data_IF_235808559282
#
_entry.id   IF_235808559282
#
_cell.length_a   1.000
_cell.length_b   1.000
_cell.length_c   1.000
_cell.angle_alpha   90.00
_cell.angle_beta   90.00
_cell.angle_gamma   90.00
#
_symmetry.space_group_name_H-M   'P 1'
#
loop_
_entity.id
_entity.type
_entity.pdbx_description
1 polymer ?
#
# COMPACT_ATOMS: atom_id res chain seq x y z
N UNK A 1 45.55 2.30 -29.13
CA UNK A 1 45.29 0.69 -29.66
C UNK A 1 43.95 0.02 -29.09
N UNK A 2 43.36 0.65 -27.82
CA UNK A 2 42.03 0.15 -27.86
C UNK A 2 40.73 0.66 -28.38
N UNK A 3 40.58 2.11 -28.54
CA UNK A 3 39.69 2.55 -29.83
C UNK A 3 39.68 2.11 -31.00
N UNK A 4 40.83 1.57 -31.69
CA UNK A 4 41.06 1.03 -32.97
C UNK A 4 40.33 -0.64 -33.14
N UNK A 5 40.41 -0.96 -31.56
CA UNK A 5 39.96 -2.44 -31.52
C UNK A 5 38.07 -2.27 -31.65
N UNK A 6 37.72 -1.39 -31.08
CA UNK A 6 36.40 -0.82 -31.05
C UNK A 6 35.65 -0.69 -32.45
N UNK A 7 36.86 0.02 -33.06
CA UNK A 7 36.33 0.57 -34.62
C UNK A 7 36.26 -0.55 -35.50
N UNK A 8 37.07 -1.66 -35.33
CA UNK A 8 37.48 -2.69 -35.61
C UNK A 8 36.62 -3.87 -35.53
N UNK A 9 35.98 -3.92 -34.55
CA UNK A 9 34.70 -4.59 -34.02
C UNK A 9 33.46 -4.07 -34.72
N UNK A 10 33.03 -2.99 -34.74
CA UNK A 10 32.15 -2.09 -35.35
C UNK A 10 31.92 -2.63 -37.15
N UNK A 11 33.22 -2.67 -37.23
CA UNK A 11 33.01 -2.40 -39.13
C UNK A 11 32.79 -4.01 -39.33
N UNK A 12 33.57 -4.84 -38.63
CA UNK A 12 33.26 -6.07 -38.66
C UNK A 12 32.13 -6.58 -38.93
N UNK A 13 30.88 -5.83 -37.09
CA UNK A 13 29.67 -6.31 -37.53
C UNK A 13 28.71 -5.70 -38.51
N UNK A 14 28.74 -4.76 -39.33
CA UNK A 14 28.24 -4.58 -40.26
C UNK A 14 28.79 -5.24 -41.55
N UNK A 15 29.85 -5.46 -41.82
CA UNK A 15 29.97 -6.63 -42.68
C UNK A 15 29.22 -7.72 -42.70
N UNK A 16 29.34 -8.22 -41.51
CA UNK A 16 28.44 -9.66 -41.13
C UNK A 16 26.79 -9.33 -41.89
N UNK A 17 26.56 -8.24 -40.93
CA UNK A 17 25.41 -7.78 -41.13
C UNK A 17 24.93 -7.92 -43.04
N UNK A 18 25.47 -6.95 -43.67
CA UNK A 18 25.70 -7.30 -45.15
C UNK A 18 25.47 -8.40 -45.80
N UNK A 19 26.86 -9.36 -45.41
CA UNK A 19 26.66 -10.99 -45.41
C UNK A 19 25.90 -11.43 -45.30
N UNK A 20 24.96 -11.54 -44.51
CA UNK A 20 23.32 -11.39 -43.92
C UNK A 20 22.68 -11.32 -44.60
N UNK A 21 22.53 -10.39 -45.22
CA UNK A 21 21.71 -9.77 -46.36
C UNK A 21 21.64 -10.06 -47.91
N UNK A 22 23.01 -10.50 -47.95
CA UNK A 22 23.52 -11.32 -49.08
C UNK A 22 22.89 -12.74 -49.12
N UNK A 23 23.29 -13.33 -48.35
CA UNK A 23 22.64 -14.72 -47.79
C UNK A 23 21.39 -15.17 -48.17
N UNK A 24 20.71 -13.97 -47.83
CA UNK A 24 19.03 -14.15 -47.60
C UNK A 24 18.42 -14.32 -48.62
N UNK A 25 19.77 -13.47 -49.96
CA UNK A 25 18.84 -14.18 -51.12
C UNK A 25 19.35 -15.46 -52.35
N UNK A 26 19.88 -16.11 -51.44
CA UNK A 26 20.60 -17.40 -52.05
C UNK A 26 19.97 -18.60 -50.72
N UNK A 27 19.64 -19.96 -51.35
CA UNK A 27 18.67 -20.81 -50.82
C UNK A 27 19.76 -21.73 -50.28
N UNK A 28 20.54 -21.17 -49.12
CA UNK A 28 21.65 -21.91 -48.41
C UNK A 28 20.94 -22.97 -47.29
N UNK A 29 21.36 -24.05 -46.99
CA UNK A 29 21.00 -25.30 -45.60
C UNK A 29 20.70 -24.43 -44.33
N UNK A 30 19.70 -25.44 -43.76
CA UNK A 30 19.10 -24.97 -42.24
C UNK A 30 20.13 -24.87 -41.15
N UNK A 31 21.72 -25.69 -41.65
CA UNK A 31 22.22 -25.86 -40.25
C UNK A 31 23.52 -24.37 -40.25
N UNK A 32 23.50 -23.90 -41.71
CA UNK A 32 24.25 -23.02 -41.61
C UNK A 32 24.37 -21.53 -41.25
N UNK A 33 22.75 -21.56 -41.07
CA UNK A 33 22.00 -20.34 -40.50
C UNK A 33 22.06 -20.55 -38.91
N UNK A 34 21.86 -21.27 -38.51
CA UNK A 34 21.55 -21.60 -37.62
C UNK A 34 22.90 -21.25 -36.19
N UNK A 35 24.17 -21.42 -37.45
CA UNK A 35 25.20 -21.56 -36.88
C UNK A 35 26.08 -19.92 -36.77
N UNK A 36 25.16 -19.32 -37.74
CA UNK A 36 25.22 -17.71 -38.32
C UNK A 36 24.46 -16.79 -37.02
N UNK A 37 23.49 -17.36 -36.85
CA UNK A 37 22.50 -16.44 -36.32
C UNK A 37 23.00 -16.49 -34.48
N UNK A 38 23.58 -17.98 -34.09
CA UNK A 38 24.22 -17.88 -32.86
C UNK A 38 25.85 -16.96 -32.38
N UNK A 39 26.48 -16.75 -34.01
CA UNK A 39 27.37 -16.04 -33.58
C UNK A 39 27.30 -14.63 -33.46
N UNK A 40 26.43 -14.61 -34.31
CA UNK A 40 25.61 -12.62 -34.24
C UNK A 40 24.85 -12.45 -32.79
N UNK A 41 24.76 -13.49 -32.21
CA UNK A 41 23.80 -13.08 -30.84
C UNK A 41 24.96 -13.39 -29.67
N UNK A 42 25.87 -14.06 -30.13
CA UNK A 42 27.09 -14.19 -28.88
C UNK A 42 27.98 -12.66 -28.97
N UNK A 43 27.71 -12.35 -30.24
CA UNK A 43 28.46 -10.94 -30.96
C UNK A 43 27.80 -9.78 -30.22
N UNK A 44 26.64 -9.73 -30.21
CA UNK A 44 25.51 -8.82 -30.50
C UNK A 44 26.05 -8.96 -28.37
N UNK A 45 25.45 -9.81 -28.03
CA UNK A 45 25.52 -9.83 -26.50
C UNK A 45 27.22 -9.29 -25.68
N UNK A 46 28.00 -9.45 -26.82
CA UNK A 46 29.31 -9.11 -26.65
C UNK A 46 29.37 -7.84 -26.66
N UNK A 47 28.89 -7.00 -27.11
CA UNK A 47 28.66 -5.47 -27.86
C UNK A 47 27.67 -4.36 -26.81
N UNK A 48 26.73 -5.65 -26.56
CA UNK A 48 25.67 -4.65 -25.29
C UNK A 48 26.36 -4.90 -24.23
N UNK A 49 27.20 -6.06 -23.66
CA UNK A 49 28.04 -6.25 -22.36
C UNK A 49 29.20 -4.67 -22.68
N UNK A 50 29.75 -4.70 -23.87
CA UNK A 50 30.56 -3.53 -23.97
C UNK A 50 30.66 -1.95 -23.87
N UNK A 51 29.39 -1.90 -24.08
CA UNK A 51 28.38 -0.01 -23.88
C UNK A 51 28.23 -0.21 -22.63
N UNK A 52 28.29 -1.33 -21.22
CA UNK A 52 27.68 -1.44 -20.02
C UNK A 52 29.15 -0.66 -19.22
N UNK A 53 29.98 0.11 -19.49
CA UNK A 53 31.09 0.23 -19.06
C UNK A 53 31.34 2.02 -18.85
N UNK A 54 31.27 2.38 -17.79
CA UNK A 54 31.84 3.49 -17.35
C UNK A 54 31.21 4.45 -15.74
N UNK A 55 30.00 5.05 -16.43
CA UNK A 55 29.23 5.43 -15.29
C UNK A 55 27.97 4.60 -14.57
N UNK A 56 27.59 2.83 -15.13
CA UNK A 56 26.30 2.20 -14.81
C UNK A 56 26.99 1.77 -13.29
N UNK A 57 28.28 1.74 -13.20
CA UNK A 57 28.83 0.55 -12.18
C UNK A 57 28.94 1.47 -11.37
N UNK A 58 29.23 3.06 -11.41
CA UNK A 58 29.61 3.51 -9.88
C UNK A 58 28.51 3.90 -9.23
N UNK A 59 26.70 3.70 -10.22
CA UNK A 59 25.72 3.89 -9.25
C UNK A 59 25.56 2.48 -8.79
N UNK A 60 25.46 1.14 -8.92
CA UNK A 60 25.42 0.43 -8.29
C UNK A 60 26.05 0.08 -7.16
N UNK A 61 27.81 1.05 -7.47
CA UNK A 61 28.40 0.53 -5.95
C UNK A 61 27.79 2.02 -5.01
N UNK A 62 27.56 2.96 -5.56
CA UNK A 62 26.76 4.14 -4.64
C UNK A 62 25.86 3.74 -3.66
N UNK A 63 24.76 2.86 -4.05
CA UNK A 63 23.35 2.64 -3.94
C UNK A 63 24.11 1.60 -2.70
N UNK A 64 25.02 0.69 -2.69
CA UNK A 64 25.25 -0.29 -1.59
C UNK A 64 26.16 0.32 -0.47
N UNK A 65 26.68 1.61 -0.38
CA UNK A 65 27.32 2.20 0.64
C UNK A 65 26.60 2.59 1.77
N UNK A 66 26.88 2.13 2.78
CA UNK A 66 26.65 2.66 4.40
C UNK A 66 25.94 4.25 4.55
N UNK A 67 26.72 5.19 3.46
CA UNK A 67 26.51 6.65 3.59
C UNK A 67 24.80 6.38 2.76
N UNK A 68 25.07 5.70 1.72
CA UNK A 68 23.64 6.28 1.05
C UNK A 68 22.56 5.84 1.82
N UNK A 69 22.53 4.20 2.18
CA UNK A 69 22.00 3.71 2.68
C UNK A 69 21.28 4.62 4.14
N UNK A 70 22.04 5.32 5.10
CA UNK A 70 21.84 6.21 5.85
C UNK A 70 21.36 7.53 5.22
N UNK A 71 21.49 8.13 4.15
CA UNK A 71 20.89 9.08 3.63
C UNK A 71 19.37 8.73 3.77
N UNK A 72 19.09 7.78 2.30
CA UNK A 72 17.91 7.42 1.96
C UNK A 72 17.37 7.43 3.18
N UNK A 73 17.32 7.04 4.40
CA UNK A 73 16.42 6.31 5.42
C UNK A 73 16.19 7.83 6.17
N UNK A 74 17.24 8.70 6.46
CA UNK A 74 16.87 10.17 7.17
C UNK A 74 16.34 10.75 6.24
N UNK A 75 16.21 10.75 4.96
CA UNK A 75 15.16 11.40 4.01
C UNK A 75 13.91 10.79 4.25
N UNK A 76 13.36 10.05 4.59
CA UNK A 76 12.04 9.32 4.67
C UNK A 76 11.93 9.62 5.95
N UNK A 77 12.21 9.90 6.90
CA UNK A 77 11.77 10.57 8.27
C UNK A 77 11.87 11.68 8.75
N UNK A 78 12.74 12.55 7.63
CA UNK A 78 12.75 13.85 7.54
C UNK A 78 11.36 14.28 6.79
N UNK A 79 10.64 13.54 5.97
CA UNK A 79 9.49 13.46 5.09
C UNK A 79 8.10 13.13 5.72
N UNK A 80 8.31 11.87 6.62
CA UNK A 80 7.26 11.58 7.67
C UNK A 80 7.40 13.00 8.33
N UNK A 81 8.14 13.33 9.10
CA UNK A 81 7.97 14.20 10.12
C UNK A 81 7.39 15.84 9.32
N UNK A 82 7.82 15.52 8.14
CA UNK A 82 7.55 17.09 7.43
C UNK A 82 5.58 17.03 7.14
N UNK A 83 5.19 15.60 6.50
CA UNK A 83 3.84 15.22 6.31
C UNK A 83 3.02 15.35 8.23
N UNK A 84 4.03 15.28 8.88
CA UNK A 84 2.72 15.22 10.57
C UNK A 84 2.83 16.84 10.29
N UNK A 85 3.80 17.40 9.99
CA UNK A 85 3.70 19.01 10.76
C UNK A 85 2.98 19.68 9.54
N UNK A 86 2.83 19.28 8.24
CA UNK A 86 2.29 19.79 6.97
C UNK A 86 0.86 19.81 7.60
N UNK A 87 0.23 18.32 7.68
CA UNK A 87 -1.10 17.87 8.50
C UNK A 87 -1.80 18.88 9.26
N UNK A 88 -0.64 18.70 10.64
CA UNK A 88 -0.99 19.39 11.83
C UNK A 88 -1.52 21.12 11.57
N UNK A 89 -0.34 21.85 10.43
CA UNK A 89 -1.01 23.24 10.04
C UNK A 89 -2.32 23.18 8.96
N UNK A 90 -2.17 22.55 8.47
CA UNK A 90 -3.48 22.34 7.33
C UNK A 90 -5.01 21.82 8.22
N UNK A 91 -4.85 21.17 9.64
CA UNK A 91 -6.19 20.48 10.11
C UNK A 91 -6.54 22.36 11.06
N UNK A 92 -5.10 23.15 11.68
CA UNK A 92 -5.60 24.29 12.19
C UNK A 92 -6.23 25.13 11.19
N UNK A 93 -5.88 24.90 10.41
CA UNK A 93 -5.90 26.15 8.91
C UNK A 93 -7.27 25.72 8.68
N UNK A 94 -7.77 24.65 8.60
CA UNK A 94 -9.39 24.63 8.26
C UNK A 94 -10.54 24.90 9.28
N UNK A 95 -9.66 24.59 10.86
CA UNK A 95 -10.40 25.13 11.97
C UNK A 95 -10.56 26.94 11.87
N UNK A 96 -9.38 27.51 11.29
CA UNK A 96 -9.68 28.98 11.30
C UNK A 96 -10.24 29.39 10.08
N UNK A 97 -10.72 28.62 9.11
CA UNK A 97 -11.42 28.67 7.91
C UNK A 97 -12.97 29.16 8.81
N UNK A 98 -13.29 27.39 9.10
CA UNK A 98 -14.36 27.49 9.75
C UNK A 98 -14.99 28.49 11.23
N UNK A 99 -14.12 29.04 11.86
CA UNK A 99 -14.54 30.27 12.84
C UNK A 99 -14.14 31.21 11.66
N UNK A 100 -14.29 31.26 10.70
CA UNK A 100 -14.19 32.56 9.53
C UNK A 100 -13.19 33.84 9.98
N UNK A 101 -12.04 32.82 9.63
CA UNK A 101 -10.68 33.80 9.61
C UNK A 101 -10.29 33.88 8.31
N UNK A 102 -9.70 34.30 7.27
CA UNK A 102 -8.60 34.35 6.31
C UNK A 102 -8.06 33.98 6.33
N UNK A 103 -7.44 32.79 5.72
CA UNK A 103 -5.90 32.52 6.31
C UNK A 103 -4.82 32.07 4.78
N UNK A 104 -5.14 32.72 3.66
CA UNK A 104 -4.40 32.13 2.66
C UNK A 104 -3.05 32.07 2.75
N UNK A 105 -2.37 33.14 2.91
CA UNK A 105 -1.23 33.26 2.98
C UNK A 105 -0.40 32.15 3.81
N UNK A 106 -1.06 31.48 4.96
CA UNK A 106 -0.05 30.44 5.68
C UNK A 106 0.29 29.01 4.98
N UNK A 107 -0.31 28.81 3.90
CA UNK A 107 -0.31 27.51 3.16
C UNK A 107 0.36 27.84 2.04
N UNK A 108 0.90 28.38 0.98
CA UNK A 108 1.85 28.80 -0.08
C UNK A 108 3.07 28.24 -0.50
N UNK A 109 3.51 28.00 0.93
CA UNK A 109 4.81 27.49 0.94
C UNK A 109 5.03 25.96 1.24
N UNK A 110 3.85 25.39 1.69
CA UNK A 110 3.75 23.41 2.07
C UNK A 110 3.76 22.89 0.48
N UNK A 111 3.02 23.43 -0.59
CA UNK A 111 3.44 23.11 -1.81
C UNK A 111 4.98 22.92 -2.37
N UNK A 112 5.33 23.60 -2.56
CA UNK A 112 6.93 24.26 -2.66
C UNK A 112 7.82 22.98 -1.66
N UNK A 113 7.57 22.60 -0.51
CA UNK A 113 8.33 21.98 0.12
C UNK A 113 7.85 20.89 0.01
N UNK A 114 6.77 20.03 -0.47
CA UNK A 114 6.85 19.25 -0.87
C UNK A 114 6.76 18.91 -2.27
N UNK A 115 7.47 19.90 -2.86
CA UNK A 115 7.58 19.74 -4.43
C UNK A 115 9.33 19.27 -4.43
N UNK A 116 9.98 20.08 -3.73
CA UNK A 116 11.59 19.43 -3.34
C UNK A 116 11.84 18.08 -2.36
N UNK A 117 10.48 17.75 -1.51
CA UNK A 117 11.08 16.33 -1.10
C UNK A 117 10.70 15.25 -2.25
N UNK A 118 9.42 15.70 -2.87
CA UNK A 118 9.36 14.77 -4.53
C UNK A 118 10.43 14.83 -5.37
N UNK A 119 11.08 16.33 -5.60
CA UNK A 119 12.64 16.07 -5.81
C UNK A 119 13.27 15.24 -6.01
N UNK A 120 13.67 15.18 -4.58
CA UNK A 120 14.67 14.40 -3.98
C UNK A 120 14.24 12.71 -3.95
N UNK A 121 13.10 12.45 -3.72
CA UNK A 121 13.06 11.19 -4.10
C UNK A 121 12.84 10.60 -5.27
N UNK A 122 12.57 11.68 -6.20
CA UNK A 122 12.91 11.41 -7.75
C UNK A 122 14.40 10.68 -8.12
N UNK A 123 14.98 11.93 -7.79
CA UNK A 123 16.57 11.31 -7.66
C UNK A 123 16.95 10.20 -6.79
N UNK A 124 16.64 9.87 -6.13
CA UNK A 124 16.61 8.76 -5.32
C UNK A 124 16.12 7.34 -6.29
N UNK A 125 15.31 7.27 -6.64
CA UNK A 125 14.17 6.80 -7.88
C UNK A 125 15.36 6.24 -9.06
N UNK A 126 15.52 7.35 -9.48
CA UNK A 126 16.32 7.31 -11.11
C UNK A 126 17.83 6.80 -10.31
N UNK A 127 18.96 6.83 -9.17
CA UNK A 127 19.76 6.29 -9.02
C UNK A 127 19.41 5.06 -8.60
N UNK A 128 18.15 4.23 -8.27
CA UNK A 128 17.89 3.22 -8.14
C UNK A 128 17.37 1.91 -9.48
N UNK A 129 17.37 2.68 -10.53
CA UNK A 129 16.96 2.16 -11.83
C UNK A 129 18.24 2.14 -12.76
N UNK A 130 18.97 3.27 -12.29
CA UNK A 130 19.82 3.07 -12.31
C UNK A 130 21.11 2.39 -12.59
N UNK A 131 21.34 1.83 -11.21
CA UNK A 131 21.56 0.33 -10.53
C UNK A 131 21.04 -0.83 -11.23
N UNK A 132 19.79 -0.60 -11.27
CA UNK A 132 19.08 -2.06 -11.84
C UNK A 132 19.53 -2.38 -12.93
N UNK A 133 19.66 -1.34 -13.98
CA UNK A 133 20.26 -1.91 -15.31
C UNK A 133 21.64 -2.22 -15.34
N UNK A 134 22.19 -2.10 -14.57
CA UNK A 134 23.54 -2.40 -14.32
C UNK A 134 23.93 -4.07 -13.50
N UNK A 135 23.01 -4.44 -12.72
CA UNK A 135 23.15 -5.37 -12.21
C UNK A 135 21.75 -6.30 -12.13
N UNK A 136 21.77 -7.72 -12.94
CA UNK A 136 20.69 -8.49 -12.95
C UNK A 136 20.55 -8.98 -11.39
N UNK A 137 21.22 -9.44 -10.50
CA UNK A 137 20.84 -9.61 -9.25
C UNK A 137 20.37 -8.51 -8.71
N UNK A 138 20.56 -7.39 -8.55
CA UNK A 138 19.41 -6.49 -8.02
C UNK A 138 17.89 -6.39 -8.60
N UNK A 139 17.64 -7.14 -9.81
CA UNK A 139 16.32 -6.92 -10.29
C UNK A 139 15.90 -7.73 -9.96
N UNK A 140 15.96 -9.06 -9.17
CA UNK A 140 15.32 -9.55 -8.63
C UNK A 140 14.65 -10.13 -7.59
N UNK A 141 15.46 -8.82 -6.51
CA UNK A 141 15.27 -8.83 -4.83
C UNK A 141 14.35 -7.48 -4.65
N UNK A 142 14.27 -6.59 -5.22
CA UNK A 142 13.60 -5.44 -5.54
C UNK A 142 12.52 -4.63 -6.17
N UNK A 143 12.42 -4.80 -7.17
CA UNK A 143 11.52 -4.98 -8.44
C UNK A 143 10.35 -4.95 -7.56
N UNK A 144 9.44 -5.55 -6.44
CA UNK A 144 8.29 -5.16 -6.00
C UNK A 144 8.03 -3.49 -5.19
N UNK A 145 9.13 -3.08 -4.65
CA UNK A 145 9.46 -2.02 -3.83
C UNK A 145 9.76 -0.76 -4.71
N UNK A 146 10.31 -1.19 -6.06
CA UNK A 146 10.66 -0.38 -6.58
C UNK A 146 9.23 0.07 -7.56
N UNK A 147 8.43 -0.71 -7.95
CA UNK A 147 6.80 -0.38 -8.25
C UNK A 147 6.16 0.28 -7.78
N UNK A 148 6.16 0.00 -5.89
CA UNK A 148 5.50 0.99 -5.53
C UNK A 148 5.91 2.37 -5.17
N UNK A 149 7.46 2.51 -4.85
CA UNK A 149 8.15 3.81 -5.02
C UNK A 149 7.32 4.90 -6.20
N UNK A 150 7.58 3.65 -7.30
CA UNK A 150 7.51 4.40 -8.66
C UNK A 150 5.48 4.80 -8.89
N UNK A 151 5.14 4.08 -8.30
CA UNK A 151 3.41 4.27 -8.40
C UNK A 151 3.31 6.16 -7.38
N UNK A 152 3.65 6.22 -6.57
CA UNK A 152 3.91 6.98 -5.34
C UNK A 152 4.38 8.41 -5.90
N UNK A 153 5.38 8.06 -6.69
CA UNK A 153 6.50 9.17 -7.53
C UNK A 153 5.22 9.71 -8.46
N UNK A 154 4.88 8.71 -9.08
CA UNK A 154 3.89 9.14 -9.85
C UNK A 154 2.50 10.16 -9.97
N UNK A 155 2.29 9.58 -8.63
CA UNK A 155 1.03 10.14 -8.21
C UNK A 155 1.05 11.62 -7.81
N UNK A 156 2.37 11.59 -7.06
CA UNK A 156 3.07 12.95 -6.70
C UNK A 156 3.30 13.97 -7.99
N UNK A 157 3.84 13.28 -8.78
CA UNK A 157 3.68 14.09 -10.19
C UNK A 157 2.36 14.48 -10.55
N UNK A 158 1.62 13.99 -10.98
CA UNK A 158 0.29 13.71 -11.78
C UNK A 158 -0.21 15.31 -10.71
N UNK A 159 0.06 15.01 -9.44
CA UNK A 159 -0.57 16.60 -9.07
C UNK A 159 -0.23 17.82 -8.92
N UNK A 160 1.86 17.92 -9.01
CA UNK A 160 2.05 19.10 -9.70
C UNK A 160 1.77 19.50 -10.81
N UNK A 161 1.48 18.58 -11.73
CA UNK A 161 1.13 18.99 -13.21
C UNK A 161 -0.03 19.46 -13.12
N UNK A 162 -1.04 18.69 -13.08
CA UNK A 162 -2.71 19.12 -12.63
C UNK A 162 -2.41 20.55 -11.51
N UNK A 163 -2.07 20.82 -10.93
CA UNK A 163 -1.91 22.21 -9.95
C UNK A 163 -1.59 23.07 -11.37
N UNK A 164 -0.23 22.89 -12.10
CA UNK A 164 0.25 23.85 -12.74
C UNK A 164 -0.69 24.49 -13.87
N UNK A 165 -1.44 23.31 -14.63
CA UNK A 165 -2.26 23.76 -15.54
C UNK A 165 -4.13 24.40 -14.60
N UNK A 166 -4.08 24.66 -13.74
CA UNK A 166 -4.99 24.99 -12.43
C UNK A 166 -5.98 24.25 -12.61
N UNK A 167 -6.15 22.89 -13.07
CA UNK A 167 -7.21 22.05 -13.08
C UNK A 167 -7.51 21.90 -11.37
N UNK A 168 -8.47 22.83 -10.67
CA UNK A 168 -8.76 22.37 -9.27
C UNK A 168 -10.33 21.97 -9.59
N UNK A 169 -9.83 19.98 -9.10
CA UNK A 169 -10.98 19.47 -8.99
C UNK A 169 -11.26 18.55 -7.73
N UNK A 170 -12.38 18.06 -7.23
CA UNK A 170 -12.28 17.17 -6.64
C UNK A 170 -11.43 15.86 -6.84
N UNK A 171 -10.87 15.72 -7.74
CA UNK A 171 -9.63 14.40 -7.91
C UNK A 171 -8.50 15.00 -7.39
N UNK A 172 -8.13 16.45 -7.66
CA UNK A 172 -7.14 16.65 -6.93
C UNK A 172 -6.71 16.64 -5.16
N UNK A 173 -8.17 16.83 -4.67
CA UNK A 173 -8.24 16.31 -2.87
C UNK A 173 -8.17 14.96 -2.68
N UNK A 174 -8.44 14.07 -3.31
CA UNK A 174 -8.04 13.03 -3.62
C UNK A 174 -6.75 12.04 -3.52
N UNK A 175 -6.23 12.84 -5.05
CA UNK A 175 -5.08 12.78 -4.77
C UNK A 175 -4.28 13.04 -3.66
N UNK A 176 -3.98 14.16 -3.23
CA UNK A 176 -3.73 14.39 -2.16
C UNK A 176 -3.70 13.54 -0.72
N UNK A 177 -5.05 12.86 -0.44
CA UNK A 177 -4.67 11.95 0.15
C UNK A 177 -4.20 10.37 0.26
N UNK A 178 -3.71 10.56 -1.02
CA UNK A 178 -2.90 9.01 -1.44
C UNK A 178 -1.51 9.40 -1.56
N UNK A 179 -0.68 10.62 -1.11
CA UNK A 179 0.34 11.37 -1.08
C UNK A 179 0.52 10.26 0.44
N UNK A 180 -0.31 9.82 1.42
CA UNK A 180 0.02 8.99 2.97
C UNK A 180 0.47 7.73 2.49
N UNK A 181 0.45 7.56 1.04
CA UNK A 181 1.32 6.06 0.55
C UNK A 181 2.31 6.46 0.18
N UNK A 182 3.16 7.58 0.39
CA UNK A 182 4.32 7.43 0.98
C UNK A 182 4.94 7.11 2.19
N UNK A 183 4.23 6.98 3.16
CA UNK A 183 4.23 6.30 4.43
C UNK A 183 5.09 4.66 4.16
N UNK A 184 4.54 3.99 2.82
CA UNK A 184 4.76 3.00 2.62
C UNK A 184 6.38 2.92 2.94
N UNK A 185 6.75 4.11 2.28
CA UNK A 185 8.67 4.07 2.25
C UNK A 185 9.01 3.59 2.97
N UNK A 186 8.71 4.53 4.28
CA UNK A 186 9.06 4.05 5.68
C UNK A 186 9.15 2.84 6.24
N UNK A 187 8.21 2.33 6.10
CA UNK A 187 7.98 0.46 6.45
C UNK A 187 9.42 0.06 5.51
N UNK A 188 9.68 0.30 3.93
CA UNK A 188 10.74 0.12 3.12
C UNK A 188 11.92 0.07 3.82
N UNK A 189 12.58 1.17 4.24
CA UNK A 189 13.31 2.52 4.82
C UNK A 189 13.87 1.27 6.36
N UNK A 190 13.24 1.26 7.15
CA UNK A 190 13.27 0.61 8.28
C UNK A 190 13.71 -0.97 7.89
N UNK A 191 13.35 -1.56 6.69
CA UNK A 191 13.76 -3.05 6.70
C UNK A 191 15.37 -2.88 6.44
N UNK A 192 15.46 -1.53 5.97
CA UNK A 192 16.89 -1.35 5.50
C UNK A 192 18.23 -1.35 6.81
N UNK A 193 17.45 -1.13 7.89
CA UNK A 193 17.94 -1.18 8.94
C UNK A 193 18.39 -2.05 10.10
N UNK A 194 19.28 -2.68 10.51
CA UNK A 194 19.46 -4.26 11.29
C UNK A 194 18.58 -3.69 12.97
N UNK A 195 18.43 -2.53 13.36
CA UNK A 195 18.44 -2.21 14.46
C UNK A 195 16.87 -2.59 14.45
N UNK A 196 16.44 -2.20 12.97
CA UNK A 196 14.08 -2.64 13.47
C UNK A 196 14.08 -4.36 12.75
N UNK A 197 14.86 -4.85 12.59
CA UNK A 197 14.85 -5.99 12.05
C UNK A 197 13.72 -7.29 13.33
N UNK A 198 13.84 -6.81 14.18
CA UNK A 198 12.67 -7.44 15.08
C UNK A 198 11.25 -6.69 14.77
N UNK A 199 11.24 -5.31 14.54
CA UNK A 199 10.06 -4.68 14.73
C UNK A 199 9.50 -5.38 12.75
N UNK A 200 10.40 -4.90 11.99
CA UNK A 200 10.08 -5.72 10.30
C UNK A 200 9.43 -7.28 9.97
N UNK A 201 10.12 -7.86 11.06
CA UNK A 201 9.23 -9.60 11.57
C UNK A 201 8.19 -9.76 11.65
N UNK A 202 7.74 -8.23 13.17
CA UNK A 202 6.48 -8.85 13.49
C UNK A 202 5.34 -7.43 12.50
N UNK A 203 5.75 -6.76 11.83
CA UNK A 203 4.87 -6.02 10.74
C UNK A 203 5.09 -7.26 9.24
N UNK A 204 5.95 -8.14 9.08
CA UNK A 204 5.56 -9.02 7.94
C UNK A 204 4.68 -10.17 8.88
N UNK A 205 4.86 -10.46 9.92
CA UNK A 205 4.07 -11.78 10.16
C UNK A 205 2.67 -10.93 10.37
N UNK A 206 2.07 -9.73 10.76
CA UNK A 206 0.93 -8.90 10.56
C UNK A 206 0.47 -9.04 9.06
N UNK A 207 1.03 -8.69 8.15
CA UNK A 207 1.08 -8.53 6.86
C UNK A 207 0.75 -9.83 6.31
N UNK A 208 1.60 -11.06 6.40
CA UNK A 208 0.71 -12.51 6.25
C UNK A 208 -0.49 -13.08 6.89
N UNK A 209 -0.66 -12.48 8.37
CA UNK A 209 -1.73 -13.29 8.72
C UNK A 209 -3.41 -11.92 8.57
N UNK A 210 -3.18 -11.10 7.31
CA UNK A 210 -4.28 -10.20 7.09
C UNK A 210 -5.05 -11.05 6.00
N UNK A 211 -4.85 -12.29 5.37
CA UNK A 211 -5.74 -12.88 4.91
C UNK A 211 -7.15 -13.86 5.94
N UNK A 212 -6.22 -14.49 7.26
CA UNK A 212 -6.45 -14.97 8.01
C UNK A 212 -7.78 -13.76 8.94
N UNK A 213 -7.02 -12.77 8.90
CA UNK A 213 -7.80 -11.52 9.63
C UNK A 213 -9.17 -11.31 9.07
N UNK A 214 -8.58 -10.93 7.76
CA UNK A 214 -10.18 -10.59 6.66
C UNK A 214 -11.10 -11.74 6.64
N UNK A 215 -11.13 -13.03 6.82
CA UNK A 215 -12.00 -14.30 6.50
C UNK A 215 -12.25 -14.22 8.07
N UNK A 216 -12.20 -14.11 9.13
CA UNK A 216 -12.68 -14.19 10.47
C UNK A 216 -13.23 -13.00 10.41
N UNK A 217 -12.51 -11.76 10.34
CA UNK A 217 -13.73 -10.52 10.16
C UNK A 217 -14.96 -10.37 9.32
N UNK A 218 -14.80 -10.93 7.88
CA UNK A 218 -16.50 -10.99 7.59
C UNK A 218 -17.10 -12.23 8.07
N UNK A 219 -16.34 -13.42 8.73
CA UNK A 219 -17.70 -14.11 9.00
C UNK A 219 -18.22 -13.43 10.44
N UNK A 220 -17.23 -12.74 11.23
CA UNK A 220 -18.29 -11.98 12.18
C UNK A 220 -18.96 -11.11 11.79
N UNK A 221 -18.45 -10.24 10.48
CA UNK A 221 -19.92 -9.14 9.89
C UNK A 221 -20.91 -10.08 9.66
N UNK A 222 -20.97 -11.27 8.93
CA UNK A 222 -22.09 -11.78 8.63
C UNK A 222 -23.11 -12.25 9.79
N UNK A 223 -22.73 -13.00 11.17
CA UNK A 223 -23.28 -13.59 11.82
C UNK A 223 -23.69 -12.29 12.66
N UNK A 224 -23.10 -11.18 12.79
CA UNK A 224 -23.84 -9.77 12.76
C UNK A 224 -24.37 -9.05 12.13
N UNK A 225 -24.60 -9.41 10.69
CA UNK A 225 -25.80 -8.91 9.93
C UNK A 225 -26.55 -9.82 9.63
N UNK A 226 -26.78 -10.66 10.51
CA UNK A 226 -28.20 -11.95 10.62
C UNK A 226 -28.62 -11.53 11.41
N UNK A 227 -27.97 -11.36 12.91
CA UNK A 227 -28.88 -10.63 14.07
C UNK A 227 -29.37 -9.25 13.96
N UNK A 228 -28.54 -8.22 13.30
CA UNK A 228 -28.57 -7.07 12.90
C UNK A 228 -29.98 -7.41 12.10
N UNK A 229 -30.51 -7.69 11.31
CA UNK A 229 -31.66 -8.27 10.29
C UNK A 229 -32.34 -8.68 11.24
N UNK A 230 -32.86 -9.63 12.35
CA UNK A 230 -33.75 -10.00 13.01
C UNK A 230 -34.03 -9.08 13.91
N UNK A 231 -33.02 -8.21 15.31
CA UNK A 231 -33.26 -7.23 15.04
C UNK A 231 -34.28 -6.20 14.71
N UNK A 232 -33.55 -5.74 14.04
CA UNK A 232 -34.34 -4.51 12.92
C UNK A 232 -35.75 -5.08 12.65
N UNK A 233 -36.47 -6.06 12.78
CA UNK A 233 -37.88 -6.58 12.15
C UNK A 233 -38.46 -6.06 13.42
N UNK A 234 -38.21 -6.69 14.42
CA UNK A 234 -38.73 -6.32 16.31
C UNK A 234 -38.96 -4.76 15.92
N UNK A 235 -37.72 -4.03 16.02
CA UNK A 235 -37.83 -2.63 15.97
C UNK A 235 -38.77 -2.36 14.97
N UNK A 236 -39.05 -2.30 13.69
CA UNK A 236 -39.64 -2.37 12.40
C UNK A 236 -41.29 -2.17 13.10
N UNK A 237 -41.44 -3.81 13.46
CA UNK A 237 -42.84 -4.24 13.98
C UNK A 237 -43.17 -3.09 15.17
N UNK A 238 -42.38 -2.57 15.98
CA UNK A 238 -42.73 -1.79 17.21
C UNK A 238 -43.49 -0.48 16.75
N UNK A 239 -42.39 -0.29 15.54
CA UNK A 239 -42.25 1.91 15.31
C UNK A 239 -43.47 1.77 14.19
N UNK A 240 -44.29 0.66 13.47
CA UNK A 240 -45.04 0.90 13.10
C UNK A 240 -46.46 0.77 14.01
N UNK A 241 -46.38 0.18 14.87
CA UNK A 241 -47.47 0.55 15.93
C UNK A 241 -47.20 1.34 16.98
N UNK A 242 -46.42 2.30 17.35
CA UNK A 242 -46.00 3.18 17.73
C UNK A 242 -46.66 4.63 17.63
N UNK A 243 -46.91 5.24 18.73
CA UNK A 243 -48.06 6.88 18.59
C UNK A 243 -46.78 7.68 18.13
N UNK A 244 -47.24 9.37 17.71
CA UNK A 244 -45.84 9.82 17.31
C UNK A 244 -44.80 10.49 18.31
N UNK A 245 -45.28 10.61 19.49
CA UNK A 245 -44.28 11.17 21.15
C UNK A 245 -43.59 10.00 21.69
N UNK A 246 -43.51 8.59 20.89
CA UNK A 246 -42.87 7.57 21.50
C UNK A 246 -41.43 7.49 21.86
N UNK A 247 -41.08 7.70 23.39
CA UNK A 247 -39.93 8.23 23.36
C UNK A 247 -38.70 7.26 22.82
N UNK A 248 -39.21 6.14 23.11
CA UNK A 248 -38.15 4.89 22.87
C UNK A 248 -37.86 4.75 21.12
N UNK A 249 -38.53 4.91 20.81
CA UNK A 249 -38.36 5.09 18.91
C UNK A 249 -37.51 6.14 18.86
N UNK A 250 -37.61 7.88 19.53
CA UNK A 250 -36.55 8.20 18.90
C UNK A 250 -35.17 8.24 19.77
N UNK A 251 -35.54 7.49 20.95
CA UNK A 251 -33.98 7.04 21.26
C UNK A 251 -33.48 5.69 20.37
N UNK A 252 -34.10 4.59 20.00
CA UNK A 252 -33.45 3.96 19.09
C UNK A 252 -33.32 4.18 17.60
N UNK A 253 -33.50 5.62 16.96
CA UNK A 253 -33.54 6.26 15.70
C UNK A 253 -32.04 6.20 15.61
N UNK A 254 -30.83 6.83 16.38
CA UNK A 254 -29.97 6.89 16.19
C UNK A 254 -29.06 5.12 15.64
N UNK A 255 -29.47 4.12 16.32
CA UNK A 255 -29.04 2.75 16.01
C UNK A 255 -29.59 1.84 14.79
N UNK A 256 -31.16 2.07 14.84
CA UNK A 256 -31.90 1.14 14.24
C UNK A 256 -32.32 1.80 12.94
N UNK A 257 -32.37 3.18 12.31
CA UNK A 257 -32.68 3.87 11.68
C UNK A 257 -32.57 2.99 9.97
N UNK A 258 -31.55 2.34 9.82
CA UNK A 258 -31.20 1.65 8.23
C UNK A 258 -30.40 0.55 8.78
N UNK A 259 -30.69 -0.11 7.73
CA UNK A 259 -29.81 -1.72 7.85
C UNK A 259 -28.03 -1.17 8.36
N UNK A 260 -27.59 -0.53 7.59
CA UNK A 260 -26.18 -0.21 7.22
C UNK A 260 -25.79 0.04 9.40
N UNK A 261 -26.92 1.10 9.45
CA UNK A 261 -26.68 1.60 11.37
C UNK A 261 -26.97 0.03 11.99
N UNK A 262 -27.82 -0.77 12.11
CA UNK A 262 -28.21 -1.93 12.35
C UNK A 262 -27.01 -2.61 12.88
N UNK A 263 -26.17 -2.66 11.69
CA UNK A 263 -24.96 -3.71 11.76
C UNK A 263 -23.93 -3.03 12.08
N UNK A 264 -23.41 -2.07 11.75
CA UNK A 264 -22.57 -0.65 12.97
C UNK A 264 -23.26 -0.98 14.37
N UNK A 265 -24.35 -0.67 14.60
CA UNK A 265 -24.88 -1.36 16.11
C UNK A 265 -24.09 -2.55 16.94
N UNK A 266 -24.57 -3.37 16.14
CA UNK A 266 -24.57 -4.82 16.68
C UNK A 266 -22.66 -4.92 17.23
N UNK A 267 -21.94 -4.45 15.75
CA UNK A 267 -20.71 -3.88 15.61
C UNK A 267 -19.83 -3.58 16.80
N UNK A 268 -20.38 -2.73 17.22
CA UNK A 268 -19.95 -1.49 18.15
C UNK A 268 -20.41 -2.03 19.32
N UNK A 269 -21.80 -2.54 19.47
CA UNK A 269 -21.74 -3.36 21.21
C UNK A 269 -20.85 -4.88 21.44
N UNK A 270 -20.57 -5.16 19.99
CA UNK A 270 -19.34 -6.65 20.31
C UNK A 270 -18.02 -6.07 20.39
N UNK A 271 -17.69 -4.98 19.94
CA UNK A 271 -16.28 -3.97 19.98
C UNK A 271 -16.18 -3.09 20.99
N UNK A 272 -16.87 -2.67 21.84
CA UNK A 272 -17.00 -2.03 23.17
C UNK A 272 -17.19 -0.57 22.96
N UNK A 273 -17.48 -0.32 21.17
CA UNK A 273 -17.82 1.19 20.76
C UNK A 273 -18.57 1.67 21.67
N UNK A 274 -20.11 1.22 21.75
CA UNK A 274 -21.11 0.83 22.48
C UNK A 274 -21.39 0.51 23.49
N UNK A 275 -21.58 0.86 24.70
CA UNK A 275 -22.71 -0.06 25.78
C UNK A 275 -23.49 -0.67 25.39
N UNK A 276 -23.23 -2.66 25.49
CA UNK A 276 -24.60 -2.91 25.25
C UNK A 276 -26.17 -3.28 26.05
N UNK A 277 -25.44 -2.69 27.20
CA UNK A 277 -26.60 -2.10 27.99
C UNK A 277 -27.66 -1.01 27.38
N UNK A 278 -26.80 0.56 26.64
CA UNK A 278 -27.51 1.49 26.07
C UNK A 278 -28.96 0.90 25.09
N UNK A 279 -28.67 -0.13 24.53
CA UNK A 279 -29.14 -1.27 23.56
C UNK A 279 -30.71 -1.56 23.94
N UNK A 280 -29.70 -2.62 25.11
CA UNK A 280 -30.84 -3.74 26.27
C UNK A 280 -32.00 -2.90 26.71
N UNK A 281 -31.44 -1.76 27.65
CA UNK A 281 -32.50 -1.59 27.98
C UNK A 281 -33.99 -1.17 27.09
N UNK A 282 -33.68 -0.67 25.83
CA UNK A 282 -34.71 -0.33 25.09
C UNK A 282 -35.30 -1.52 24.55
N UNK A 283 -34.52 -2.68 24.51
CA UNK A 283 -35.04 -3.77 23.92
C UNK A 283 -35.98 -4.46 24.66
N UNK A 284 -35.46 -4.34 26.54
CA UNK A 284 -36.85 -4.53 27.39
C UNK A 284 -37.48 -3.69 27.29
N UNK A 285 -38.22 -2.40 27.04
CA UNK A 285 -39.68 -1.91 26.86
C UNK A 285 -39.74 -2.15 25.73
N UNK A 286 -39.43 -2.72 24.46
CA UNK A 286 -40.19 -3.34 23.16
C UNK A 286 -40.65 -4.75 23.80
N UNK A 287 -39.94 -5.72 24.20
CA UNK A 287 -39.98 -6.94 24.34
C UNK A 287 -38.59 -7.87 25.46
N UNK A 288 -39.46 -8.34 26.15
CA UNK A 288 -38.19 -9.53 27.16
C UNK A 288 -37.72 -10.53 26.16
N UNK A 289 -38.64 -10.71 25.27
CA UNK A 289 -38.05 -11.84 24.30
C UNK A 289 -36.98 -11.36 23.15
N UNK A 290 -36.93 -10.04 23.06
CA UNK A 290 -36.00 -9.55 22.35
C UNK A 290 -34.72 -9.00 23.00
N UNK A 291 -34.71 -8.52 23.92
CA UNK A 291 -33.86 -8.28 25.22
C UNK A 291 -33.19 -9.47 25.35
N UNK A 292 -33.65 -10.82 26.02
CA UNK A 292 -33.30 -12.25 26.02
C UNK A 292 -32.66 -12.55 24.25
N UNK A 293 -32.96 -11.92 23.39
CA UNK A 293 -32.11 -12.64 21.87
C UNK A 293 -31.11 -11.42 21.85
N UNK A 294 -30.70 -10.45 22.25
CA UNK A 294 -29.83 -9.66 22.48
C UNK A 294 -29.19 -10.24 23.36
N UNK A 295 -28.83 -10.66 23.96
CA UNK A 295 -28.06 -11.18 25.00
C UNK A 295 -27.57 -12.25 24.65
N UNK A 296 -28.58 -13.01 24.23
CA UNK A 296 -27.56 -14.41 23.76
C UNK A 296 -27.05 -13.93 22.44
N UNK A 297 -27.25 -13.02 21.71
CA UNK A 297 -26.00 -12.03 20.52
C UNK A 297 -24.87 -11.76 21.19
N UNK A 298 -24.72 -11.25 22.24
CA UNK A 298 -23.71 -10.43 22.90
C UNK A 298 -23.00 -11.56 23.53
N UNK A 299 -23.80 -12.91 24.28
CA UNK A 299 -23.03 -13.99 25.04
C UNK A 299 -22.07 -14.71 23.68
N UNK A 300 -22.73 -14.92 22.75
CA UNK A 300 -22.58 -15.65 21.51
C UNK A 300 -20.97 -15.26 20.84
N UNK A 301 -21.45 -13.98 20.57
CA UNK A 301 -19.94 -13.29 20.40
C UNK A 301 -18.79 -13.04 21.15
N UNK A 302 -19.34 -12.79 22.03
CA UNK A 302 -17.76 -12.75 23.37
C UNK A 302 -17.37 -14.13 23.62
N UNK A 303 -17.68 -15.27 23.90
CA UNK A 303 -17.63 -16.79 24.41
C UNK A 303 -17.17 -17.33 23.35
N UNK A 304 -18.03 -17.60 22.40
CA UNK A 304 -17.88 -18.24 21.08
C UNK A 304 -17.01 -17.31 19.77
N UNK A 305 -17.55 -16.90 19.07
CA UNK A 305 -17.15 -16.33 17.85
C UNK A 305 -15.64 -15.47 18.38
N UNK A 306 -15.69 -14.31 18.69
CA UNK A 306 -14.14 -14.10 19.41
C UNK A 306 -13.33 -14.99 19.65
N UNK A 307 -13.65 -15.68 20.42
CA UNK A 307 -12.70 -16.62 20.60
C UNK A 307 -12.29 -17.85 19.81
N UNK A 308 -12.88 -18.19 19.04
CA UNK A 308 -12.61 -19.22 17.58
C UNK A 308 -11.88 -18.51 16.70
N UNK A 309 -12.02 -17.22 16.74
CA UNK A 309 -11.48 -16.58 15.56
C UNK A 309 -10.29 -15.83 15.98
N UNK A 310 -10.01 -15.37 17.12
CA UNK A 310 -8.80 -15.87 18.70
C UNK A 310 -7.67 -16.68 17.91
N UNK A 311 -8.34 -18.01 18.27
CA UNK A 311 -7.86 -19.15 18.57
C UNK A 311 -7.50 -19.49 17.02
N UNK A 312 -8.18 -19.76 15.66
CA UNK A 312 -7.78 -19.89 14.22
C UNK A 312 -6.22 -19.19 14.11
N UNK A 313 -6.47 -17.78 14.50
CA UNK A 313 -5.77 -16.35 14.01
C UNK A 313 -4.66 -17.27 15.04
N UNK A 314 -4.08 -17.63 16.12
CA UNK A 314 -2.95 -17.58 17.38
C UNK A 314 -2.43 -19.24 16.38
N UNK A 315 -3.55 -19.94 16.14
CA UNK A 315 -2.95 -21.22 15.89
C UNK A 315 -1.97 -21.33 14.46
N UNK A 316 -2.54 -20.08 13.39
CA UNK A 316 -2.02 -20.21 12.07
C UNK A 316 -0.38 -19.04 12.38
N UNK A 317 -0.45 -18.39 13.36
CA UNK A 317 0.63 -17.97 14.09
C UNK A 317 1.47 -18.30 14.18
N UNK A 318 1.21 -19.44 15.33
CA UNK A 318 2.31 -20.16 15.49
C UNK A 318 2.78 -21.17 14.56
N UNK A 319 2.30 -21.66 13.64
CA UNK A 319 2.53 -22.44 12.99
C UNK A 319 3.48 -21.55 11.53
N UNK A 320 3.34 -20.49 11.52
CA UNK A 320 3.93 -19.89 10.26
C UNK A 320 5.04 -18.95 11.01
N UNK A 321 5.52 -18.98 12.79
CA UNK A 321 6.54 -18.69 13.33
C UNK A 321 6.89 -19.83 13.56
N UNK A 322 6.91 -21.31 13.48
CA UNK A 322 7.50 -22.60 13.79
C UNK A 322 8.74 -22.47 12.08
N UNK A 323 7.74 -22.37 10.90
CA UNK A 323 8.09 -22.42 9.89
C UNK A 323 9.07 -21.58 9.10
N UNK A 324 9.24 -20.70 10.15
CA UNK A 324 10.28 -19.25 10.11
C UNK A 324 11.72 -19.53 10.73
N UNK A 325 11.27 -20.68 11.50
CA UNK A 325 12.43 -21.08 12.34
C UNK A 325 13.42 -22.44 11.26
N UNK A 326 12.73 -23.15 11.14
CA UNK A 326 13.27 -24.09 10.36
C UNK A 326 13.53 -23.94 9.15
N UNK A 327 13.45 -23.00 8.71
CA UNK A 327 14.03 -22.11 7.15
C UNK A 327 15.21 -21.55 7.39
N UNK A 328 15.56 -21.08 8.86
CA UNK A 328 16.89 -20.01 9.24
C UNK A 328 17.36 -21.20 10.03
N UNK A 329 17.55 -22.49 10.28
CA UNK A 329 18.17 -23.38 10.63
C UNK A 329 19.33 -24.33 9.57
#
# INVERSE_FOLDING_TARGET
RREQSGKSNSMKFVDDITDLEQAKHTSLPSGLLSAVCSRVEERAIAVVSSHRILGVSCSASLVQTKFWKVFSVLLVILNVGWFFFAADVSMKNALLIYDGHETHFLLDWIPRVDGAFLGFFLLEFLVKILAMFSSLEFMHRDLRYLFVDAVVLIVGGVEIVLSLFGISSSIIRNLRLLKIARLTELFHAVKRVRFFAKMTRMISALVYSGEDLFWGSAFLSMIGSFFALLFSQFVMEHVSEATADDEVVDELRPYFSTMPRSILTCLMCVTGGLSWWEVERYFLEISWFLAWLFLLFIFTMFVAVLNVVTGIFVTDSVGRADADRDVAA
#
